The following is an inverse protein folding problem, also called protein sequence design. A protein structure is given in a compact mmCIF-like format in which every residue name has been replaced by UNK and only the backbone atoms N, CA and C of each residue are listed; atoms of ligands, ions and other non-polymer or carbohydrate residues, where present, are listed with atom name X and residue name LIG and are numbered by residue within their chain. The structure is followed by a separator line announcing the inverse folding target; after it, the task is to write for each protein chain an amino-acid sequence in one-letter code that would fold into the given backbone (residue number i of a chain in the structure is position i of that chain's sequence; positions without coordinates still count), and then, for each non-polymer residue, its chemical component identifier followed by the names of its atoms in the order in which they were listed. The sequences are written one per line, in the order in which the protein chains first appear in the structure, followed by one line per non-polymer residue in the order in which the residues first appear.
data_IF_673504328540
#
_entry.id   IF_673504328540
#
_cell.length_a   1.000
_cell.length_b   1.000
_cell.length_c   1.000
_cell.angle_alpha   90.00
_cell.angle_beta   90.00
_cell.angle_gamma   90.00
#
_symmetry.space_group_name_H-M   'P 1'
#
loop_
_entity.id
_entity.type
_entity.pdbx_description
1 polymer ?
#
# COMPACT_ATOMS: atom_id res chain seq x y z
N UNK A 1 8.89 28.25 -17.93
CA UNK A 1 9.31 27.41 -19.33
C UNK A 1 8.18 25.66 -18.01
N UNK A 2 7.22 25.41 -17.69
CA UNK A 2 5.67 25.82 -17.43
C UNK A 2 4.92 24.84 -16.91
N UNK A 3 4.42 25.11 -16.13
CA UNK A 3 3.60 23.86 -15.38
C UNK A 3 2.57 23.37 -16.23
N UNK A 4 2.17 23.70 -17.43
CA UNK A 4 1.60 23.37 -18.35
C UNK A 4 2.17 21.94 -19.22
N UNK A 5 3.30 21.72 -19.05
CA UNK A 5 3.81 20.58 -19.67
C UNK A 5 3.43 18.94 -19.01
N UNK A 6 3.37 19.41 -18.01
CA UNK A 6 3.57 18.39 -16.85
C UNK A 6 1.98 17.74 -16.82
N UNK A 7 0.86 18.93 -17.31
CA UNK A 7 -0.24 18.56 -16.92
C UNK A 7 -1.06 17.55 -18.38
N UNK A 8 0.21 17.12 -19.58
CA UNK A 8 -0.44 16.77 -20.64
C UNK A 8 -0.11 15.07 -20.38
N UNK A 9 1.51 15.18 -19.71
CA UNK A 9 1.96 13.33 -19.55
C UNK A 9 1.30 12.55 -18.73
N UNK A 10 0.39 12.94 -18.30
CA UNK A 10 -0.23 12.05 -17.43
C UNK A 10 -1.70 12.49 -16.94
N UNK A 11 -2.48 13.27 -17.71
CA UNK A 11 -3.78 13.56 -17.55
C UNK A 11 -4.67 12.72 -17.20
N UNK A 12 -4.01 11.14 -17.90
CA UNK A 12 -5.66 10.43 -17.48
C UNK A 12 -5.55 9.91 -15.92
N UNK A 13 -3.72 9.99 -15.40
CA UNK A 13 -3.96 9.59 -14.66
C UNK A 13 -5.17 10.44 -13.29
N UNK A 14 -4.87 11.83 -13.75
CA UNK A 14 -5.53 13.10 -13.09
C UNK A 14 -6.96 12.89 -12.97
N UNK A 15 -7.37 12.73 -14.26
CA UNK A 15 -8.95 12.98 -14.46
C UNK A 15 -10.08 11.73 -14.55
N UNK A 16 -9.27 10.87 -14.11
CA UNK A 16 -9.60 9.10 -14.67
C UNK A 16 -8.91 8.30 -13.13
N UNK A 17 -8.05 7.79 -13.29
CA UNK A 17 -7.53 6.06 -12.30
C UNK A 17 -7.63 7.05 -11.03
N UNK A 18 -6.74 8.16 -10.91
CA UNK A 18 -7.12 8.45 -9.30
C UNK A 18 -8.92 8.57 -8.62
N UNK A 19 -9.29 9.62 -9.49
CA UNK A 19 -10.57 9.93 -8.88
C UNK A 19 -11.75 8.65 -8.98
N UNK A 20 -11.48 7.55 -9.76
CA UNK A 20 -12.28 6.63 -9.96
C UNK A 20 -11.28 5.27 -8.95
N UNK A 21 -10.01 5.39 -8.65
CA UNK A 21 -9.32 4.47 -7.55
C UNK A 21 -10.41 4.97 -5.93
N UNK A 22 -10.27 6.28 -6.02
CA UNK A 22 -10.74 7.20 -4.72
C UNK A 22 -12.13 6.44 -4.20
N UNK A 23 -13.24 6.45 -5.66
CA UNK A 23 -14.73 6.40 -5.58
C UNK A 23 -14.53 4.60 -5.17
N UNK A 24 -13.68 3.80 -5.60
CA UNK A 24 -13.96 2.34 -5.47
C UNK A 24 -13.19 2.28 -4.24
N UNK A 25 -12.70 3.21 -3.34
CA UNK A 25 -12.34 2.96 -1.83
C UNK A 25 -13.99 3.37 -1.21
N UNK A 26 -14.34 4.34 -1.73
CA UNK A 26 -15.84 4.50 -1.01
C UNK A 26 -16.45 3.51 -1.02
N UNK A 27 -16.57 2.82 -2.37
CA UNK A 27 -17.80 1.71 -2.79
C UNK A 27 -17.26 0.43 -1.84
N UNK A 28 -16.20 0.58 -1.29
CA UNK A 28 -15.90 -0.71 -0.85
C UNK A 28 -15.83 -0.52 1.00
N UNK A 29 -15.93 0.43 1.33
CA UNK A 29 -16.31 1.18 2.45
C UNK A 29 -17.92 0.67 2.98
N UNK A 30 -18.62 0.83 1.50
CA UNK A 30 -19.53 0.50 1.69
C UNK A 30 -20.31 -1.04 1.85
N UNK A 31 -19.64 -1.28 0.89
CA UNK A 31 -19.46 -3.32 1.20
C UNK A 31 -19.56 -3.73 2.64
N UNK A 32 -18.59 -2.88 3.16
CA UNK A 32 -17.85 -3.48 4.31
C UNK A 32 -18.46 -3.09 5.50
N UNK A 33 -19.68 -1.81 5.62
CA UNK A 33 -20.48 -1.97 6.78
C UNK A 33 -21.80 -2.08 6.55
N UNK A 34 -21.86 -2.62 5.43
CA UNK A 34 -23.39 -3.44 4.95
C UNK A 34 -23.17 -5.01 5.19
N UNK A 35 -22.03 -5.54 5.47
CA UNK A 35 -21.42 -6.92 5.35
C UNK A 35 -21.42 -7.32 7.03
N UNK A 36 -22.99 -7.83 7.71
CA UNK A 36 -22.73 -8.23 8.92
C UNK A 36 -22.19 -9.22 9.01
N UNK A 37 -22.03 -10.60 8.28
CA UNK A 37 -21.50 -11.48 7.97
C UNK A 37 -20.12 -11.80 7.32
N UNK A 38 -18.95 -12.24 7.96
CA UNK A 38 -17.74 -12.83 7.68
C UNK A 38 -18.21 -14.01 7.17
N UNK A 39 -18.00 -14.30 5.91
CA UNK A 39 -17.99 -15.83 5.81
C UNK A 39 -16.82 -16.53 4.73
N UNK A 40 -16.55 -17.83 4.96
CA UNK A 40 -15.78 -18.31 3.61
C UNK A 40 -16.51 -17.96 2.11
N UNK A 41 -15.90 -17.60 1.26
CA UNK A 41 -16.96 -17.56 -0.18
C UNK A 41 -16.91 -18.93 -1.13
N UNK A 42 -16.15 -19.97 -0.20
CA UNK A 42 -16.10 -21.37 -1.01
C UNK A 42 -15.27 -21.25 -2.04
N UNK A 43 -14.39 -20.22 -1.96
CA UNK A 43 -13.40 -20.40 -3.00
C UNK A 43 -12.28 -19.76 -2.53
N UNK A 44 -11.41 -21.31 -2.45
CA UNK A 44 -9.54 -20.86 -2.33
C UNK A 44 -8.86 -20.38 -3.04
N UNK A 45 -8.14 -19.21 -3.05
CA UNK A 45 -7.59 -18.19 -3.72
C UNK A 45 -6.37 -18.72 -4.26
N UNK A 46 -5.33 -18.04 -5.59
CA UNK A 46 -4.78 -18.80 -6.45
C UNK A 46 -3.37 -19.60 -4.91
N UNK A 47 -3.10 -19.04 -4.15
CA UNK A 47 -2.00 -19.13 -3.36
C UNK A 47 -2.67 -19.82 -2.06
N UNK A 48 -3.85 -20.67 -1.95
CA UNK A 48 -4.66 -21.74 -1.26
C UNK A 48 -5.46 -21.00 -0.09
N UNK A 49 -4.97 -19.94 0.41
CA UNK A 49 -5.49 -19.53 1.14
C UNK A 49 -7.26 -18.96 0.98
N UNK A 50 -8.07 -19.09 2.27
CA UNK A 50 -9.66 -19.22 2.09
C UNK A 50 -9.91 -17.57 2.14
N UNK A 51 -10.62 -17.54 1.15
CA UNK A 51 -11.21 -16.13 0.76
C UNK A 51 -12.27 -16.15 1.30
N UNK A 52 -12.85 -14.71 2.02
CA UNK A 52 -13.77 -14.13 2.42
C UNK A 52 -14.81 -13.56 1.80
N UNK A 53 -16.02 -13.15 1.81
CA UNK A 53 -16.78 -13.12 1.08
C UNK A 53 -16.75 -11.09 0.86
N UNK A 54 -15.97 -10.72 1.78
CA UNK A 54 -15.64 -9.27 1.84
C UNK A 54 -14.42 -9.12 0.85
N UNK A 55 -13.57 -9.84 0.69
CA UNK A 55 -12.28 -9.96 0.02
C UNK A 55 -12.47 -10.01 -1.50
N UNK A 56 -13.78 -10.85 -1.48
CA UNK A 56 -14.07 -11.09 -3.05
C UNK A 56 -14.83 -9.95 -3.45
N UNK A 57 -15.74 -9.23 -2.42
CA UNK A 57 -16.29 -8.25 -2.69
C UNK A 57 -15.61 -6.63 -3.00
N UNK A 58 -14.53 -6.35 -2.28
CA UNK A 58 -13.56 -5.15 -2.70
C UNK A 58 -12.47 -5.71 -3.75
N UNK A 59 -12.16 -7.04 -4.30
CA UNK A 59 -11.98 -7.63 -5.57
C UNK A 59 -12.47 -7.14 -6.96
N UNK A 60 -14.10 -7.44 -6.79
CA UNK A 60 -15.10 -7.02 -7.60
C UNK A 60 -15.18 -5.57 -7.77
N UNK A 61 -15.48 -4.84 -6.61
CA UNK A 61 -15.13 -3.63 -7.06
C UNK A 61 -14.53 -2.75 -7.49
N UNK A 62 -12.87 -2.89 -7.22
CA UNK A 62 -11.90 -2.52 -7.89
C UNK A 62 -11.71 -3.23 -9.17
N UNK A 63 -11.84 -3.94 -9.94
CA UNK A 63 -11.88 -4.52 -11.04
C UNK A 63 -13.12 -4.15 -11.85
N UNK A 64 -14.17 -4.19 -11.46
CA UNK A 64 -15.49 -3.61 -12.38
C UNK A 64 -14.44 -1.78 -12.32
N UNK A 65 -13.94 -1.29 -11.38
CA UNK A 65 -14.12 0.15 -11.74
C UNK A 65 -13.08 0.29 -13.02
N UNK A 66 -11.71 -0.33 -12.54
CA UNK A 66 -10.93 -0.14 -13.28
C UNK A 66 -11.45 -0.62 -15.30
N UNK A 67 -11.67 -1.50 -15.38
CA UNK A 67 -12.85 -2.16 -16.38
C UNK A 67 -13.42 -0.77 -16.97
N UNK A 68 -14.63 -0.08 -16.29
CA UNK A 68 -15.78 0.60 -16.70
C UNK A 68 -15.28 2.12 -16.93
N UNK A 69 -14.75 2.52 -16.04
CA UNK A 69 -13.82 3.81 -15.78
C UNK A 69 -12.64 4.50 -15.83
N UNK A 70 -11.46 3.08 -16.45
CA UNK A 70 -9.54 3.66 -16.75
C UNK A 70 -9.75 3.10 -17.80
N UNK A 71 -9.80 3.57 -19.05
CA UNK A 71 -9.65 3.23 -19.74
C UNK A 71 -8.16 3.20 -20.41
N UNK A 72 -7.36 3.74 -19.47
CA UNK A 72 -5.69 4.27 -19.59
C UNK A 72 -5.15 2.94 -18.82
N UNK A 73 -5.46 2.24 -17.67
CA UNK A 73 -5.20 0.99 -17.48
C UNK A 73 -5.25 -0.18 -17.92
N UNK A 74 -4.21 -0.45 -18.81
CA UNK A 74 -4.27 -1.86 -19.68
C UNK A 74 -4.10 -3.00 -18.96
N UNK A 75 -3.48 -3.44 -18.00
CA UNK A 75 -3.42 -4.28 -17.04
C UNK A 75 -3.23 -4.39 -15.58
N UNK A 76 -3.93 -4.74 -14.46
CA UNK A 76 -4.24 -5.24 -13.41
C UNK A 76 -4.07 -6.46 -12.85
N UNK A 77 -3.55 -6.87 -11.36
CA UNK A 77 -2.83 -7.67 -11.06
C UNK A 77 -3.52 -7.40 -9.45
N UNK A 78 -3.93 -8.62 -8.85
CA UNK A 78 -4.07 -8.52 -7.25
C UNK A 78 -3.64 -9.16 -6.65
N UNK A 79 -3.56 -9.33 -5.34
CA UNK A 79 -3.31 -10.44 -3.91
C UNK A 79 -4.12 -11.60 -4.49
N UNK A 80 -5.26 -11.52 -4.86
CA UNK A 80 -6.07 -12.73 -4.49
C UNK A 80 -6.08 -13.35 -5.71
N UNK A 81 -5.78 -12.78 -6.97
CA UNK A 81 -5.23 -12.89 -8.39
C UNK A 81 -4.09 -12.54 -9.03
N UNK A 82 -3.00 -12.83 -8.58
CA UNK A 82 -1.99 -12.53 -8.76
C UNK A 82 -1.07 -13.07 -10.47
N UNK A 83 -1.87 -12.65 -11.35
CA UNK A 83 -1.24 -12.46 -12.50
C UNK A 83 -1.74 -11.20 -12.82
N UNK A 84 -0.73 -10.48 -14.01
CA UNK A 84 -1.01 -9.49 -14.59
C UNK A 84 -2.13 -9.49 -15.75
N UNK A 85 -3.45 -9.03 -15.58
CA UNK A 85 -4.43 -9.83 -17.00
C UNK A 85 -4.69 -8.54 -17.64
N UNK A 86 -5.38 -8.37 -18.84
CA UNK A 86 -5.62 -7.31 -19.23
C UNK A 86 -6.68 -7.02 -19.07
N UNK A 87 -7.30 -5.47 -18.33
CA UNK A 87 -8.93 -4.97 -17.60
C UNK A 87 -9.70 -4.74 -19.24
N UNK A 88 -9.12 -4.80 -20.44
CA UNK A 88 -10.27 -4.63 -21.61
C UNK A 88 -9.90 -6.07 -22.19
N UNK A 89 -10.70 -6.95 -22.07
CA UNK A 89 -10.76 -7.65 -22.76
C UNK A 89 -11.80 -7.80 -24.05
N UNK A 90 -11.42 -7.95 -25.77
CA UNK A 90 -12.32 -8.01 -26.31
C UNK A 90 -12.79 -6.65 -27.47
N UNK A 91 -11.78 -5.65 -26.48
CA UNK A 91 -12.03 -4.51 -27.48
C UNK A 91 -10.78 -4.77 -28.70
N UNK A 92 -11.48 -5.07 -29.99
CA UNK A 92 -10.16 -4.48 -31.33
C UNK A 92 -8.82 -4.17 -30.84
N UNK A 93 -7.57 -4.70 -31.27
CA UNK A 93 -6.47 -4.47 -31.03
C UNK A 93 -5.86 -3.28 -31.28
N UNK A 94 -7.21 -2.41 -32.36
CA UNK A 94 -7.13 -0.96 -32.78
C UNK A 94 -7.70 0.24 -32.02
N UNK A 95 -8.49 -0.31 -30.63
CA UNK A 95 -8.99 0.41 -29.81
C UNK A 95 -8.31 1.08 -28.74
N UNK A 96 -7.26 0.49 -28.11
CA UNK A 96 -6.13 1.08 -27.21
C UNK A 96 -5.35 2.42 -28.26
N UNK A 97 -6.34 3.78 -28.17
CA UNK A 97 -6.06 4.60 -28.81
C UNK A 97 -5.35 5.62 -27.64
N UNK A 98 -5.38 5.30 -26.47
CA UNK A 98 -4.88 5.87 -24.90
C UNK A 98 -3.66 6.22 -25.53
N UNK A 99 -3.41 7.34 -25.69
CA UNK A 99 -1.36 7.92 -25.51
C UNK A 99 -0.87 7.39 -24.40
N UNK A 100 -1.84 7.40 -23.33
CA UNK A 100 -1.71 6.93 -22.24
C UNK A 100 -1.62 5.83 -21.29
N UNK A 101 -0.92 4.81 -21.05
CA UNK A 101 -0.92 3.46 -20.49
C UNK A 101 -0.69 3.43 -19.13
N UNK A 102 -0.96 2.74 -18.13
CA UNK A 102 -0.93 2.22 -16.69
C UNK A 102 -1.55 0.93 -16.99
N UNK A 103 -0.39 0.50 -15.92
CA UNK A 103 -1.00 -1.08 -14.93
C UNK A 103 -1.19 -0.94 -13.03
N UNK A 104 -2.10 -1.28 -12.88
CA UNK A 104 -2.63 -1.26 -11.19
C UNK A 104 -2.37 -2.48 -10.96
N UNK A 105 -1.77 -2.65 -9.59
CA UNK A 105 -1.57 -3.91 -8.55
C UNK A 105 -2.18 -3.14 -7.49
N UNK A 106 -2.77 -4.24 -6.90
CA UNK A 106 -3.43 -4.06 -5.59
C UNK A 106 -3.77 -5.00 -4.46
N UNK A 107 -3.28 -4.71 -3.25
CA UNK A 107 -4.52 -5.96 -2.22
C UNK A 107 -6.09 -5.19 -1.96
N UNK A 108 -6.89 -5.96 -2.21
CA UNK A 108 -8.11 -5.13 -2.38
C UNK A 108 -8.36 -5.23 -0.64
N UNK A 109 -8.24 -6.27 0.34
CA UNK A 109 -8.63 -5.95 1.51
C UNK A 109 -7.23 -6.63 2.66
N UNK A 110 -6.74 -5.62 3.06
CA UNK A 110 -5.71 -5.87 4.17
C UNK A 110 -6.49 -5.65 5.11
N UNK A 111 -5.89 -7.09 5.78
CA UNK A 111 -6.42 -6.84 7.46
C UNK A 111 -7.93 -7.61 7.53
N UNK A 112 -7.99 -8.58 6.34
CA UNK A 112 -9.06 -9.53 6.36
C UNK A 112 -9.20 -10.09 7.65
N UNK A 113 -8.52 -10.56 8.22
CA UNK A 113 -8.07 -11.60 9.07
C UNK A 113 -8.74 -10.64 10.47
N UNK A 114 -9.13 -9.53 10.53
CA UNK A 114 -9.44 -8.65 11.81
C UNK A 114 -10.27 -7.75 10.99
N UNK A 115 -11.13 -8.10 10.22
CA UNK A 115 -12.83 -7.72 10.19
C UNK A 115 -13.79 -7.84 10.80
N UNK A 116 -13.86 -9.55 11.04
CA UNK A 116 -15.16 -10.22 11.98
C UNK A 116 -14.96 -9.17 13.22
N UNK A 117 -13.43 -9.03 13.86
CA UNK A 117 -13.56 -8.28 15.50
C UNK A 117 -13.95 -6.58 14.91
N UNK A 118 -14.80 -6.52 13.91
CA UNK A 118 -14.81 -5.23 13.96
C UNK A 118 -13.54 -3.86 14.01
N UNK A 119 -12.31 -4.70 13.64
CA UNK A 119 -11.02 -3.71 13.73
C UNK A 119 -10.96 -2.78 11.96
N UNK A 120 -10.03 -1.60 12.08
CA UNK A 120 -10.04 -1.20 10.95
C UNK A 120 -8.78 -1.61 10.17
N UNK A 121 -9.20 -2.06 8.43
CA UNK A 121 -8.75 -2.63 7.63
C UNK A 121 -8.83 -1.87 6.61
N UNK A 122 -7.64 -2.12 5.47
CA UNK A 122 -7.25 -1.01 4.30
C UNK A 122 -7.84 -1.62 3.14
N UNK A 123 -6.99 -0.65 1.89
CA UNK A 123 -7.03 -1.68 0.59
C UNK A 123 -5.27 -0.91 0.34
N UNK A 124 -4.47 -1.05 -0.51
CA UNK A 124 -3.47 -0.52 -0.89
C UNK A 124 -3.50 -1.16 -2.78
N UNK A 125 -2.84 0.03 -3.35
CA UNK A 125 -2.68 -0.33 -4.63
C UNK A 125 -1.40 0.83 -4.96
N UNK A 126 -1.09 0.33 -6.09
CA UNK A 126 0.04 1.25 -6.67
C UNK A 126 -0.15 1.30 -8.36
N UNK A 127 0.19 2.42 -8.70
CA UNK A 127 -0.06 2.53 -10.36
C UNK A 127 1.45 2.86 -11.12
N UNK A 128 1.52 1.88 -12.12
CA UNK A 128 2.66 2.08 -13.08
C UNK A 128 2.41 2.77 -14.55
N UNK A 129 3.33 3.72 -14.64
CA UNK A 129 3.20 4.15 -15.84
C UNK A 129 4.02 3.34 -16.87
N UNK A 130 3.20 2.51 -17.68
CA UNK A 130 3.66 1.20 -18.53
C UNK A 130 1.87 0.45 -18.56
N UNK A 131 2.47 -0.32 -19.81
CA UNK A 131 1.25 -1.95 -19.78
C UNK A 131 1.81 -3.15 -18.69
N UNK A 132 3.28 -2.74 -17.98
CA UNK A 132 2.95 -3.94 -17.01
C UNK A 132 4.31 -3.64 -15.70
N UNK A 133 3.64 -4.04 -14.66
CA UNK A 133 4.72 -3.69 -13.66
C UNK A 133 6.17 -4.42 -13.23
N UNK A 134 6.24 -5.78 -14.06
CA UNK A 134 7.54 -6.71 -13.95
C UNK A 134 8.18 -6.26 -14.68
N UNK A 135 9.51 -6.20 -14.42
CA UNK A 135 10.71 -6.07 -14.61
C UNK A 135 11.10 -4.56 -15.08
N UNK A 136 9.86 -3.94 -14.61
CA UNK A 136 10.01 -1.63 -14.68
C UNK A 136 10.86 -1.47 -13.66
N UNK A 137 11.83 -0.31 -13.60
CA UNK A 137 12.19 0.42 -12.58
C UNK A 137 11.31 1.12 -11.64
N UNK A 138 11.84 1.64 -10.44
CA UNK A 138 10.90 1.87 -9.56
C UNK A 138 10.06 3.43 -9.95
N UNK A 139 11.07 4.15 -10.68
CA UNK A 139 9.87 5.53 -11.27
C UNK A 139 8.87 5.21 -12.05
N UNK A 140 8.51 3.91 -12.60
CA UNK A 140 7.65 3.93 -13.24
C UNK A 140 6.80 3.49 -12.18
N UNK A 141 6.75 3.32 -10.63
CA UNK A 141 5.28 3.65 -9.97
C UNK A 141 5.40 5.15 -9.69
N UNK A 142 4.40 5.80 -10.00
CA UNK A 142 4.14 6.57 -10.17
C UNK A 142 2.93 7.28 -8.81
N UNK A 143 2.22 6.40 -8.67
CA UNK A 143 1.28 6.74 -7.56
C UNK A 143 1.02 5.54 -6.43
N UNK A 144 0.54 5.99 -5.55
CA UNK A 144 -0.17 4.69 -4.22
C UNK A 144 -1.10 5.02 -4.03
N UNK A 145 -1.94 4.33 -3.25
CA UNK A 145 -3.16 4.96 -2.50
C UNK A 145 -3.15 3.51 -1.12
N UNK A 146 -3.78 4.22 -0.48
CA UNK A 146 -3.78 3.54 1.06
C UNK A 146 -5.13 3.53 1.48
N UNK A 147 -6.44 3.42 1.36
CA UNK A 147 -7.41 3.08 1.63
C UNK A 147 -7.60 2.83 3.07
N UNK A 148 -8.21 3.33 3.99
CA UNK A 148 -8.34 3.20 5.02
C UNK A 148 -9.95 2.95 5.70
N UNK A 149 -10.47 1.84 6.40
CA UNK A 149 -11.86 1.73 6.63
C UNK A 149 -12.13 1.10 8.20
N UNK A 150 -12.11 2.13 9.14
CA UNK A 150 -12.27 2.52 9.72
C UNK A 150 -13.46 3.49 10.54
N UNK A 151 -13.67 4.18 11.37
CA UNK A 151 -14.61 5.09 12.23
C UNK A 151 -14.96 6.10 11.17
N UNK A 152 -14.09 6.34 10.31
CA UNK A 152 -13.79 7.27 8.89
C UNK A 152 -13.19 6.80 7.90
N UNK A 153 -13.66 6.90 7.27
CA UNK A 153 -13.04 6.48 5.48
C UNK A 153 -11.73 7.48 5.00
N UNK A 154 -10.77 7.05 4.96
CA UNK A 154 -9.68 7.53 4.42
C UNK A 154 -8.88 7.38 3.58
N UNK A 155 -8.23 7.71 3.24
CA UNK A 155 -7.09 7.62 2.00
C UNK A 155 -5.82 8.31 2.06
N UNK A 156 -4.49 7.51 1.82
CA UNK A 156 -3.25 8.55 1.51
C UNK A 156 -3.35 8.46 0.22
N UNK A 157 -2.63 9.25 -0.36
CA UNK A 157 -1.88 9.45 -2.04
C UNK A 157 -0.72 9.77 -1.87
N UNK A 158 0.04 8.95 -2.63
CA UNK A 158 1.36 9.51 -3.07
C UNK A 158 1.61 9.83 -4.07
N UNK A 159 1.53 10.62 -4.87
CA UNK A 159 2.28 10.63 -6.31
C UNK A 159 3.99 11.01 -6.32
N UNK A 160 4.40 10.68 -7.42
CA UNK A 160 5.81 10.83 -7.62
C UNK A 160 6.35 10.69 -9.21
N UNK A 161 6.12 11.52 -10.18
CA UNK A 161 6.53 11.63 -11.79
C UNK A 161 7.59 12.48 -11.94
N UNK A 162 8.48 11.79 -12.14
CA UNK A 162 9.83 12.90 -12.38
C UNK A 162 9.65 13.81 -13.57
N UNK A 163 10.57 15.02 -13.26
CA UNK A 163 10.60 15.98 -13.70
C UNK A 163 9.44 16.87 -14.18
N UNK A 164 8.43 16.61 -13.18
CA UNK A 164 7.24 17.20 -13.32
C UNK A 164 7.00 17.66 -11.95
N UNK A 165 7.20 17.39 -10.73
CA UNK A 165 7.12 18.17 -9.42
C UNK A 165 7.27 17.52 -8.29
N UNK A 166 7.49 17.81 -7.38
CA UNK A 166 8.53 17.18 -5.86
C UNK A 166 6.85 16.22 -6.04
N UNK A 167 7.89 14.83 -4.97
CA UNK A 167 6.94 14.35 -4.39
C UNK A 167 5.57 14.61 -3.46
N UNK A 168 4.34 13.78 -4.21
CA UNK A 168 3.76 14.99 -2.93
C UNK A 168 2.77 13.11 -2.67
N UNK A 169 2.25 13.78 -1.11
CA UNK A 169 1.63 12.86 -0.20
C UNK A 169 0.71 13.57 0.91
N UNK A 170 -0.67 13.19 0.37
CA UNK A 170 -1.51 13.88 0.93
C UNK A 170 -2.30 12.83 1.77
N UNK A 171 -3.49 13.07 2.81
CA UNK A 171 -4.72 12.24 3.22
C UNK A 171 -6.20 13.21 2.98
N UNK A 172 -6.68 12.38 2.55
CA UNK A 172 -8.55 12.85 2.34
C UNK A 172 -9.34 12.05 3.00
N UNK A 173 -10.59 12.38 3.59
CA UNK A 173 -11.75 12.71 3.81
C UNK A 173 -12.06 11.62 2.79
N UNK A 174 -13.07 10.36 3.01
CA UNK A 174 -14.13 10.43 1.86
C UNK A 174 -15.92 10.16 2.49
N UNK A 175 -16.71 10.13 2.00
CA UNK A 175 -17.93 10.20 2.41
C UNK A 175 -18.76 9.15 1.42
N UNK A 176 -20.02 9.12 1.67
CA UNK A 176 -20.87 8.36 0.40
C UNK A 176 -20.79 9.10 -0.80
N UNK A 177 -20.63 9.75 -1.16
CA UNK A 177 -20.51 10.54 -2.75
C UNK A 177 -18.90 10.29 -3.20
N UNK A 178 -17.96 9.39 -2.28
CA UNK A 178 -16.66 9.39 -3.55
C UNK A 178 -15.42 10.61 -2.93
N UNK A 179 -14.82 11.00 -4.34
CA UNK A 179 -14.07 11.18 -4.48
C UNK A 179 -14.84 12.95 -5.39
N UNK A 180 -16.16 12.93 -5.66
CA UNK A 180 -16.72 14.05 -5.73
C UNK A 180 -17.03 15.25 -4.95
N UNK A 181 -17.14 14.55 -3.17
CA UNK A 181 -16.99 15.52 -2.49
C UNK A 181 -16.09 14.63 -1.20
N UNK A 182 -14.94 14.59 -1.40
CA UNK A 182 -13.88 14.46 -0.59
C UNK A 182 -12.89 15.41 -0.09
N UNK A 183 -12.98 15.52 1.59
CA UNK A 183 -12.19 16.59 1.98
C UNK A 183 -10.89 16.22 2.40
N UNK A 184 -9.91 17.62 1.56
CA UNK A 184 -8.31 16.74 2.23
C UNK A 184 -8.21 17.07 3.69
N UNK A 185 -7.91 16.16 4.40
CA UNK A 185 -7.08 16.16 5.83
C UNK A 185 -6.30 16.51 6.17
N UNK A 186 -5.35 16.17 5.54
CA UNK A 186 -4.10 17.10 5.34
C UNK A 186 -3.40 17.05 4.07
N UNK A 187 -3.03 18.53 3.57
CA UNK A 187 -2.49 18.38 2.42
C UNK A 187 -0.98 18.29 2.55
N UNK A 188 -0.40 17.73 3.39
CA UNK A 188 1.26 17.37 3.64
C UNK A 188 1.01 16.25 4.63
N UNK A 189 1.03 15.00 4.04
CA UNK A 189 1.40 13.82 5.42
C UNK A 189 2.92 13.81 5.61
N UNK A 190 3.37 13.99 6.16
CA UNK A 190 4.93 14.28 6.35
C UNK A 190 5.58 13.25 7.89
N UNK A 191 6.54 12.58 7.96
CA UNK A 191 7.41 12.09 8.70
C UNK A 191 8.11 13.38 9.19
N UNK A 192 8.17 12.91 10.54
CA UNK A 192 8.68 14.40 11.33
C UNK A 192 10.35 14.50 11.30
N UNK A 193 11.05 15.24 10.66
CA UNK A 193 12.50 15.30 10.71
C UNK A 193 13.12 15.80 12.30
N UNK A 194 14.54 15.62 12.30
CA UNK A 194 15.30 15.31 13.87
C UNK A 194 14.75 17.27 14.34
N UNK A 195 14.96 17.19 15.57
CA UNK A 195 14.84 16.21 16.18
C UNK A 195 13.25 16.30 16.51
N UNK A 196 13.07 15.13 16.91
CA UNK A 196 11.82 14.31 17.36
C UNK A 196 11.59 13.19 18.38
N UNK A 197 11.35 13.09 19.64
CA UNK A 197 11.41 11.90 20.31
C UNK A 197 9.90 10.44 19.55
N UNK A 198 10.68 9.75 19.21
CA UNK A 198 9.76 8.24 18.23
C UNK A 198 9.33 7.91 19.80
N UNK A 199 7.92 7.75 19.66
CA UNK A 199 7.57 6.74 20.70
C UNK A 199 6.30 5.69 20.27
N UNK A 200 6.06 5.23 19.19
CA UNK A 200 5.83 3.90 18.41
C UNK A 200 6.33 3.43 17.58
N UNK A 201 5.83 1.80 18.13
CA UNK A 201 6.58 0.93 17.09
C UNK A 201 5.27 -0.50 16.50
N UNK A 202 5.39 -1.31 16.07
CA UNK A 202 4.70 -1.53 15.25
C UNK A 202 5.47 -3.16 14.85
N UNK A 203 5.57 -3.77 16.48
CA UNK A 203 6.44 -5.27 15.85
C UNK A 203 5.25 -6.74 15.15
N UNK A 204 5.44 -6.11 13.69
CA UNK A 204 5.00 -7.07 12.91
C UNK A 204 5.73 -9.04 13.27
N UNK A 205 4.42 -9.61 13.91
CA UNK A 205 5.12 -10.78 13.43
C UNK A 205 6.23 -11.17 14.72
N UNK A 206 5.90 -10.61 15.75
CA UNK A 206 6.67 -10.81 17.19
C UNK A 206 7.09 -12.11 17.74
N UNK A 207 6.35 -13.07 17.00
CA UNK A 207 6.74 -14.72 17.56
C UNK A 207 8.78 -14.43 16.98
N UNK A 208 8.64 -13.67 16.48
CA UNK A 208 9.94 -13.43 15.82
C UNK A 208 11.04 -13.13 16.55
N UNK A 209 10.98 -12.72 17.67
CA UNK A 209 11.61 -12.04 18.98
C UNK A 209 11.93 -13.42 19.39
N UNK A 210 11.22 -14.56 19.92
CA UNK A 210 12.09 -16.04 19.88
C UNK A 210 12.17 -16.66 19.13
N UNK A 211 12.73 -15.80 18.16
CA UNK A 211 13.29 -16.77 17.10
C UNK A 211 15.29 -15.97 16.29
N UNK A 212 15.02 -14.73 16.70
CA UNK A 212 16.03 -14.17 16.58
C UNK A 212 16.55 -13.14 17.87
N UNK A 213 17.61 -13.20 18.48
CA UNK A 213 18.11 -12.78 19.80
C UNK A 213 18.66 -11.33 19.24
N UNK A 214 18.65 -10.49 18.10
CA UNK A 214 18.84 -9.63 17.53
C UNK A 214 17.42 -8.56 17.85
N UNK A 215 16.38 -9.53 17.09
CA UNK A 215 14.99 -9.02 16.94
C UNK A 215 14.70 -8.54 18.18
N UNK A 216 14.95 -9.75 19.35
CA UNK A 216 14.68 -9.66 21.11
C UNK A 216 15.22 -8.59 21.47
N UNK A 217 16.47 -8.39 21.14
CA UNK A 217 17.43 -7.07 21.83
C UNK A 217 16.92 -5.49 21.16
N UNK A 218 16.06 -5.66 20.08
CA UNK A 218 15.35 -4.65 19.82
C UNK A 218 14.16 -4.34 19.94
N UNK A 219 13.04 -5.38 20.57
CA UNK A 219 12.26 -5.37 21.22
C UNK A 219 12.46 -4.54 22.16
N UNK A 220 13.26 -5.49 23.42
CA UNK A 220 13.86 -5.20 24.87
C UNK A 220 13.93 -3.51 24.95
N UNK A 221 14.70 -2.88 23.63
CA UNK A 221 15.49 -1.39 23.46
C UNK A 221 13.88 -0.46 23.49
N UNK A 222 12.96 -0.88 22.59
CA UNK A 222 12.00 0.09 22.49
C UNK A 222 11.05 -0.23 23.95
N UNK A 223 10.88 -1.05 25.07
CA UNK A 223 10.62 -1.64 26.16
C UNK A 223 11.31 -0.10 27.07
N UNK A 224 12.44 -0.44 26.88
CA UNK A 224 13.33 0.28 28.11
C UNK A 224 13.60 1.67 27.25
N UNK A 225 13.14 2.03 26.59
CA UNK A 225 13.59 3.55 25.89
C UNK A 225 12.06 4.14 26.20
N UNK A 226 10.37 3.17 26.72
CA UNK A 226 8.90 4.49 26.50
C UNK A 226 8.70 4.04 25.13
N UNK A 227 8.80 3.02 24.02
CA UNK A 227 8.31 3.48 22.88
C UNK A 227 6.94 2.45 23.24
N UNK A 228 5.68 3.08 22.98
CA UNK A 228 4.25 2.86 22.76
C UNK A 228 4.50 1.66 21.55
N UNK A 229 3.46 0.19 21.99
CA UNK A 229 3.51 -0.73 21.30
C UNK A 229 1.94 -0.39 20.52
N UNK A 230 1.95 -0.28 19.23
CA UNK A 230 0.79 -0.26 18.50
C UNK A 230 0.90 -1.08 17.19
N UNK A 231 0.07 -2.38 17.34
CA UNK A 231 0.23 -3.54 16.07
C UNK A 231 -1.47 -3.98 16.54
N UNK A 232 -2.38 -3.50 15.42
CA UNK A 232 -3.78 -4.12 15.52
C UNK A 232 -3.75 -5.60 14.04
N UNK A 233 -2.27 -5.65 13.36
CA UNK A 233 -2.16 -6.96 12.65
C UNK A 233 -2.81 -6.30 11.55
N UNK A 234 -3.26 -5.06 10.67
CA UNK A 234 -3.60 -4.84 9.62
C UNK A 234 -2.12 -4.42 8.96
N UNK A 235 -1.92 -4.07 8.07
CA UNK A 235 -0.31 -3.30 7.55
C UNK A 235 -1.26 -1.88 7.34
N UNK A 236 -2.04 -1.68 6.58
CA UNK A 236 -2.07 -0.27 6.30
C UNK A 236 -2.50 0.25 7.70
N UNK A 237 -3.12 0.35 8.80
CA UNK A 237 -3.49 0.87 9.68
C UNK A 237 -2.86 0.69 10.65
N UNK A 238 -1.41 0.36 10.77
CA UNK A 238 -0.18 0.24 11.77
C UNK A 238 0.43 1.13 11.21
N UNK A 239 0.89 1.47 9.92
CA UNK A 239 1.29 2.51 9.10
C UNK A 239 0.77 3.71 8.86
N UNK A 240 -0.53 3.75 8.69
CA UNK A 240 -1.47 5.26 8.83
C UNK A 240 -1.59 5.81 10.13
N UNK A 241 -1.07 4.83 11.20
CA UNK A 241 -0.97 5.67 12.73
C UNK A 241 0.23 6.48 12.82
N UNK A 242 1.33 5.38 12.13
CA UNK A 242 2.81 6.28 12.18
C UNK A 242 2.94 7.54 11.21
N UNK A 243 2.63 7.80 10.24
CA UNK A 243 2.14 8.97 9.00
C UNK A 243 1.26 9.96 9.73
N UNK A 244 0.31 9.34 9.98
CA UNK A 244 -1.04 10.36 11.30
C UNK A 244 -0.17 10.81 12.67
N UNK A 245 0.74 10.50 13.07
CA UNK A 245 1.46 10.89 13.92
C UNK A 245 2.65 11.57 13.79
N UNK A 246 3.28 11.15 12.41
CA UNK A 246 4.42 11.77 11.89
C UNK A 246 5.62 11.07 12.01
N UNK A 247 5.48 10.04 12.87
CA UNK A 247 6.99 9.37 13.43
C UNK A 247 6.52 7.93 14.01
N UNK A 248 7.46 7.03 13.77
CA UNK A 248 7.16 5.89 14.08
C UNK A 248 7.56 4.95 13.12
N UNK A 249 7.58 3.10 13.45
CA UNK A 249 8.68 2.61 12.82
C UNK A 249 7.68 0.85 12.89
N UNK A 250 7.19 0.46 11.73
CA UNK A 250 7.00 -1.10 11.16
C UNK A 250 7.80 -1.63 10.99
N UNK A 251 7.84 -2.79 11.94
CA UNK A 251 9.15 -3.94 11.86
C UNK A 251 8.59 -5.32 11.24
N UNK A 252 8.87 -5.99 10.16
CA UNK A 252 8.63 -7.46 9.82
C UNK A 252 9.66 -8.05 9.51
N UNK A 253 10.00 -8.67 10.55
CA UNK A 253 11.44 -8.97 10.63
C UNK A 253 11.36 -10.89 9.39
N UNK A 254 12.67 -11.24 8.93
CA UNK A 254 12.21 -12.62 8.41
C UNK A 254 13.47 -13.31 9.09
N UNK A 255 12.99 -14.57 9.45
CA UNK A 255 14.05 -16.12 9.96
C UNK A 255 13.56 -16.84 9.46
N UNK A 256 14.64 -17.82 9.77
CA UNK A 256 14.63 -19.23 9.31
C UNK A 256 12.88 -20.19 9.39
N UNK A 257 12.21 -19.51 10.49
CA UNK A 257 11.07 -19.73 10.95
C UNK A 257 10.10 -18.88 10.93
N UNK A 258 9.92 -17.53 10.63
CA UNK A 258 9.40 -16.43 10.29
C UNK A 258 9.88 -16.34 8.64
N UNK A 259 8.88 -16.93 7.75
CA UNK A 259 9.52 -16.50 6.43
C UNK A 259 8.96 -15.54 6.10
N UNK A 260 9.00 -14.96 4.96
CA UNK A 260 8.50 -13.31 4.44
C UNK A 260 6.95 -13.42 4.02
N UNK A 261 6.26 -12.88 4.26
CA UNK A 261 4.50 -13.16 4.25
C UNK A 261 3.93 -11.82 3.25
N UNK A 262 4.98 -10.74 3.05
CA UNK A 262 4.11 -9.54 2.46
C UNK A 262 4.71 -9.66 0.97
N UNK A 263 3.98 -9.28 0.17
CA UNK A 263 3.91 -9.41 -1.42
C UNK A 263 4.30 -7.95 -1.56
N UNK A 264 5.52 -8.25 -2.65
CA UNK A 264 6.18 -7.04 -3.73
C UNK A 264 5.82 -6.33 -3.87
N UNK A 265 4.93 -6.63 -5.02
CA UNK A 265 3.75 -5.79 -5.92
C UNK A 265 2.58 -5.46 -5.27
N UNK A 266 1.92 -5.92 -4.82
CA UNK A 266 0.48 -5.53 -4.10
C UNK A 266 0.53 -4.96 -2.54
N UNK A 267 1.91 -5.16 -1.58
CA UNK A 267 1.58 -4.37 -0.61
C UNK A 267 2.80 -3.46 -0.05
N UNK A 268 3.81 -4.23 -0.66
CA UNK A 268 5.40 -3.82 -0.06
C UNK A 268 5.79 -2.15 -0.60
N UNK A 269 5.54 -2.47 -2.40
CA UNK A 269 6.03 -1.39 -3.37
C UNK A 269 5.27 -0.01 -3.00
N UNK A 270 3.79 -0.43 -3.22
CA UNK A 270 2.85 1.17 -3.06
C UNK A 270 2.77 1.57 -1.16
N UNK A 271 3.53 0.43 -0.48
CA UNK A 271 3.62 1.05 0.68
C UNK A 271 4.98 1.79 0.73
N UNK A 272 6.15 1.58 0.18
CA UNK A 272 7.42 2.23 0.01
C UNK A 272 6.94 3.56 -0.49
N UNK A 273 6.47 3.26 -1.80
CA UNK A 273 6.25 4.81 -2.01
C UNK A 273 5.28 5.67 -1.45
N UNK A 274 4.37 5.81 -0.70
CA UNK A 274 4.00 6.36 0.00
C UNK A 274 4.53 7.12 1.82
N UNK A 275 5.66 5.85 2.21
CA UNK A 275 6.29 6.36 2.93
C UNK A 275 7.72 7.16 2.77
N UNK A 276 8.17 6.99 1.29
CA UNK A 276 9.33 7.99 0.64
C UNK A 276 8.37 8.91 0.23
N UNK A 277 7.72 9.23 0.06
CA UNK A 277 7.04 10.73 -0.35
C UNK A 277 6.75 11.59 1.24
N UNK A 278 6.43 10.39 1.99
CA UNK A 278 6.11 11.37 3.16
C UNK A 278 7.78 11.51 4.07
N UNK A 279 8.69 11.16 3.33
CA UNK A 279 10.05 11.51 3.84
C UNK A 279 10.72 10.34 5.06
N UNK A 280 9.99 8.90 5.12
CA UNK A 280 10.79 7.94 5.36
C UNK A 280 11.56 7.17 4.73
N UNK A 281 11.88 5.97 5.59
CA UNK A 281 12.82 5.15 4.66
C UNK A 281 11.92 4.02 4.41
N UNK A 282 12.25 2.90 3.31
CA UNK A 282 11.40 1.13 3.55
C UNK A 282 12.48 0.77 3.20
N UNK A 283 12.79 -0.48 3.72
CA UNK A 283 13.87 -1.19 3.74
C UNK A 283 13.44 -3.07 3.81
N UNK A 284 14.09 -3.63 2.87
CA UNK A 284 13.91 -5.08 3.06
C UNK A 284 14.87 -5.55 4.37
N UNK A 285 14.48 -6.19 5.73
CA UNK A 285 15.54 -6.89 6.90
C UNK A 285 16.00 -7.50 6.25
N UNK A 286 16.40 -8.04 5.39
CA UNK A 286 17.21 -9.81 5.10
C UNK A 286 18.60 -9.10 4.60
N UNK A 287 18.24 -8.02 3.68
CA UNK A 287 19.78 -7.19 3.25
C UNK A 287 19.68 -5.96 3.03
N UNK A 288 19.03 -4.96 3.96
CA UNK A 288 18.86 -3.64 4.02
C UNK A 288 18.72 -2.65 2.83
N UNK A 289 18.10 -3.69 2.20
CA UNK A 289 18.30 -2.05 0.62
C UNK A 289 16.62 -1.78 0.71
N UNK A 290 16.37 -0.50 -0.07
CA UNK A 290 15.33 -0.08 -0.33
C UNK A 290 14.66 -0.90 -0.73
N UNK A 291 13.08 -0.96 -0.20
CA UNK A 291 12.59 -2.12 -0.97
C UNK A 291 11.80 -1.34 -2.56
N UNK A 292 11.71 0.04 -3.02
CA UNK A 292 12.18 0.04 -4.56
C UNK A 292 13.01 0.19 -5.03
N UNK A 293 14.03 -0.25 -4.77
CA UNK A 293 15.42 -0.21 -5.26
C UNK A 293 15.62 -2.07 -6.00
N UNK A 294 14.27 -2.72 -5.96
CA UNK A 294 14.30 -3.94 -6.50
C UNK A 294 13.63 -3.83 -7.27
N UNK A 295 13.77 -4.23 -9.31
CA UNK A 295 13.47 -4.91 -9.92
C UNK A 295 12.32 -5.94 -9.79
N UNK A 296 11.33 -6.16 -9.90
CA UNK A 296 10.21 -7.21 -10.00
C UNK A 296 10.92 -8.12 -10.93
N UNK A 297 11.11 -9.41 -11.26
CA UNK A 297 10.86 -10.57 -11.72
C UNK A 297 9.55 -11.15 -12.29
N UNK A 298 9.11 -11.37 -11.13
CA UNK A 298 7.83 -11.83 -11.14
C UNK A 298 6.32 -11.26 -10.15
N UNK A 299 5.08 -11.61 -10.19
CA UNK A 299 4.00 -10.99 -8.79
C UNK A 299 4.24 -11.73 -7.94
N UNK A 300 4.48 -12.75 -7.44
CA UNK A 300 4.41 -13.54 -6.63
C UNK A 300 5.60 -13.29 -5.43
N UNK A 301 6.59 -12.10 -6.06
CA UNK A 301 7.88 -12.17 -5.02
C UNK A 301 7.00 -12.02 -3.21
N UNK A 302 7.94 -12.08 -2.54
CA UNK A 302 7.57 -11.83 -1.05
C UNK A 302 8.60 -11.68 -0.44
N UNK A 303 8.74 -10.93 0.61
CA UNK A 303 9.86 -9.83 1.64
C UNK A 303 9.28 -9.60 2.97
N UNK A 304 10.32 -9.03 3.87
CA UNK A 304 10.01 -8.35 5.03
C UNK A 304 9.72 -7.24 4.81
N UNK A 305 9.69 -5.89 5.76
CA UNK A 305 9.21 -4.75 5.82
C UNK A 305 9.70 -4.29 7.34
N UNK A 306 10.78 -3.30 6.92
CA UNK A 306 11.05 -2.32 8.18
C UNK A 306 10.84 -0.83 7.02
N UNK A 307 9.87 -0.04 8.19
CA UNK A 307 9.41 1.23 7.37
C UNK A 307 9.29 2.23 8.30
N UNK A 308 9.29 3.84 8.04
CA UNK A 308 8.88 4.59 9.03
C UNK A 308 10.23 5.62 9.25
N UNK A 309 10.33 6.56 10.38
CA UNK A 309 10.92 7.66 10.16
C UNK A 309 12.65 7.07 10.39
N UNK A 310 13.55 7.64 8.97
CA UNK A 310 14.79 7.23 8.85
C UNK A 310 15.68 6.85 10.02
N UNK A 311 16.18 7.62 11.29
CA UNK A 311 16.89 7.37 12.44
C UNK A 311 16.32 5.84 13.16
N UNK A 312 14.90 5.74 13.04
CA UNK A 312 14.32 4.61 13.41
C UNK A 312 14.50 3.14 12.37
N UNK A 313 14.45 3.28 11.28
CA UNK A 313 14.55 2.47 10.47
C UNK A 313 16.07 1.84 10.77
N UNK A 314 16.90 2.69 10.60
CA UNK A 314 18.50 2.62 10.69
C UNK A 314 18.70 2.17 12.23
N UNK A 315 18.16 2.36 13.19
CA UNK A 315 18.59 1.69 14.48
C UNK A 315 18.30 0.07 14.01
N UNK A 316 16.65 -0.16 13.14
CA UNK A 316 16.26 -1.90 13.24
C UNK A 316 17.82 -2.20 12.19
N UNK A 317 17.92 -1.76 10.85
CA UNK A 317 18.79 -2.24 10.29
C UNK A 317 20.11 -2.49 10.44
N UNK A 318 20.84 -1.40 11.67
CA UNK A 318 21.62 -1.76 12.55
C UNK A 318 21.26 -3.46 13.68
N UNK A 319 20.57 -3.44 14.36
CA UNK A 319 20.29 -3.97 15.06
C UNK A 319 20.48 -5.52 14.52
N UNK A 320 19.74 -5.64 12.56
CA UNK A 320 18.92 -7.01 12.43
C UNK A 320 20.20 -7.11 11.39
N UNK A 321 21.39 -6.63 10.95
CA UNK A 321 22.23 -6.80 10.08
C UNK A 321 24.01 -6.20 9.95
N UNK A 322 24.10 -5.42 11.41
CA UNK A 322 25.37 -5.02 12.09
C UNK A 322 25.39 -6.25 12.75
#
# INVERSE_FOLDING_TARGET
MSRERVNGSHADLFKSVLPAVLDAVGDIAQALSRAHHVALAGTANTFGDDQLNVDVAAENILRRTLAERCPSVVTASSEEDPVEKAVHVGSDETKTTAQQQYTVAFDPLDGSSIIAPNWTVGTILGVWDGSTAVGQPSEKQIASVLGVYGPRTTAILAIRILGATPPVCLEIGLNEHGSRDCEIIRSEVKLSPPPFKTRYFAPANLRAAGQDERYMGLVNRYIQEGYTLRYCGGLVPDLVHALAKGHGVYVSPVTAKSKAKLRRLFELFPIALVIECAGGVAIDPVDGKAILDRVLKGTDERAGLVCGTPEDVEIVRQALLG
#
